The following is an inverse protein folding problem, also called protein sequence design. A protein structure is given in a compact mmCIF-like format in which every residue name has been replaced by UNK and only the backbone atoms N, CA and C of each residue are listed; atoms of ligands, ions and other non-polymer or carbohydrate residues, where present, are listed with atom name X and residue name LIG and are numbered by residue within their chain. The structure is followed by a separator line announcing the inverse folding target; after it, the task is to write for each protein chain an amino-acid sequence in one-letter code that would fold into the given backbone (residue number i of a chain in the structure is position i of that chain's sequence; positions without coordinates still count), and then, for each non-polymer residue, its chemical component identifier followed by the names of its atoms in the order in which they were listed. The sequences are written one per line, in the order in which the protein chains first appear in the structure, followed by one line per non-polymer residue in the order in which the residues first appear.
data_IF_460791941563
#
_entry.id   IF_460791941563
#
_cell.length_a   1.000
_cell.length_b   1.000
_cell.length_c   1.000
_cell.angle_alpha   90.00
_cell.angle_beta   90.00
_cell.angle_gamma   90.00
#
_symmetry.space_group_name_H-M   'P 1'
#
loop_
_entity.id
_entity.type
_entity.pdbx_description
1 polymer ?
#
# COMPACT_ATOMS: atom_id res chain seq x y z
N UNK A 1 4.94 -32.96 -19.56
CA UNK A 1 4.48 -31.30 -19.52
C UNK A 1 3.75 -31.00 -20.96
N UNK A 2 2.88 -31.15 -21.17
CA UNK A 2 1.82 -30.87 -22.21
C UNK A 2 0.51 -31.42 -22.07
N UNK A 3 0.03 -30.78 -23.05
CA UNK A 3 -1.75 -29.97 -23.45
C UNK A 3 -2.29 -29.57 -22.36
N UNK A 4 -2.48 -29.64 -20.61
CA UNK A 4 -2.51 -28.45 -19.88
C UNK A 4 -2.75 -26.72 -19.99
N UNK A 5 -0.96 -26.84 -20.19
CA UNK A 5 -0.37 -25.54 -20.48
C UNK A 5 -0.82 -24.84 -21.80
N UNK A 6 -0.98 -25.73 -23.03
CA UNK A 6 -1.72 -25.65 -24.32
C UNK A 6 -2.98 -25.15 -24.30
N UNK A 7 -3.98 -25.73 -23.36
CA UNK A 7 -5.25 -25.30 -23.38
C UNK A 7 -5.39 -24.00 -22.59
N UNK A 8 -4.77 -23.55 -21.77
CA UNK A 8 -4.30 -22.22 -20.73
C UNK A 8 -4.26 -20.97 -21.64
N UNK A 9 -3.29 -21.07 -22.64
CA UNK A 9 -2.73 -20.46 -23.60
C UNK A 9 -3.61 -20.21 -24.59
N UNK A 10 -4.18 -20.89 -25.27
CA UNK A 10 -5.79 -20.95 -26.41
C UNK A 10 -6.46 -20.35 -26.04
N UNK A 11 -7.08 -20.06 -24.31
CA UNK A 11 -8.27 -19.52 -24.05
C UNK A 11 -7.83 -17.86 -24.61
N UNK A 12 -7.06 -17.43 -24.50
CA UNK A 12 -6.44 -15.89 -23.92
C UNK A 12 -6.84 -14.66 -25.59
N UNK A 13 -6.59 -15.54 -26.94
CA UNK A 13 -7.08 -14.37 -27.38
C UNK A 13 -8.54 -13.87 -28.05
N UNK A 14 -9.36 -14.37 -26.62
CA UNK A 14 -10.80 -14.34 -27.74
C UNK A 14 -11.61 -12.47 -26.67
N UNK A 15 -10.26 -12.36 -25.65
CA UNK A 15 -10.66 -11.16 -25.26
C UNK A 15 -10.04 -9.46 -25.47
N UNK A 16 -9.53 -10.15 -26.62
CA UNK A 16 -8.49 -8.51 -27.40
C UNK A 16 -8.99 -8.37 -29.09
N UNK A 17 -9.71 -9.40 -29.56
CA UNK A 17 -9.86 -8.83 -30.68
C UNK A 17 -11.39 -8.86 -31.41
N UNK A 18 -12.57 -8.00 -30.85
CA UNK A 18 -13.89 -7.71 -31.14
C UNK A 18 -13.31 -6.70 -31.18
N UNK A 19 -12.77 -5.98 -31.98
CA UNK A 19 -12.76 -4.47 -32.68
C UNK A 19 -12.62 -4.14 -34.23
N UNK A 20 -12.65 -4.99 -34.72
CA UNK A 20 -12.20 -4.11 -36.12
C UNK A 20 -13.23 -4.31 -37.22
N UNK A 21 -14.08 -3.65 -37.34
CA UNK A 21 -14.79 -3.16 -38.58
C UNK A 21 -14.95 -1.44 -38.65
N UNK A 22 -14.44 -0.93 -39.65
CA UNK A 22 -14.05 0.19 -40.45
C UNK A 22 -14.88 1.16 -40.30
N UNK A 23 -14.32 2.58 -40.12
CA UNK A 23 -15.10 3.86 -40.19
C UNK A 23 -14.26 5.22 -39.11
N UNK A 24 -14.00 6.35 -39.73
CA UNK A 24 -12.78 7.43 -39.43
C UNK A 24 -13.88 8.00 -38.40
N UNK A 25 -13.17 7.56 -36.82
CA UNK A 25 -14.05 8.17 -35.98
C UNK A 25 -12.71 8.48 -34.65
N UNK A 26 -12.88 9.73 -34.63
CA UNK A 26 -11.75 10.28 -33.29
C UNK A 26 -12.55 9.44 -32.28
N UNK A 27 -12.08 8.08 -31.96
CA UNK A 27 -13.28 7.63 -30.61
C UNK A 27 -12.24 7.22 -29.41
N UNK A 28 -12.42 7.98 -28.36
CA UNK A 28 -11.76 7.86 -26.85
C UNK A 28 -11.35 6.44 -26.82
N UNK A 29 -9.76 6.39 -26.86
CA UNK A 29 -9.22 5.05 -26.38
C UNK A 29 -9.92 4.24 -24.57
N UNK A 30 -10.15 3.78 -24.46
CA UNK A 30 -10.76 3.07 -23.06
C UNK A 30 -9.38 4.07 -22.21
N UNK A 31 -9.61 3.72 -20.48
CA UNK A 31 -8.46 4.26 -19.76
C UNK A 31 -7.14 3.35 -19.68
N UNK A 32 -7.47 2.01 -20.23
CA UNK A 32 -6.32 1.08 -19.51
C UNK A 32 -5.68 0.93 -21.59
N UNK A 33 -5.93 1.91 -22.70
CA UNK A 33 -5.73 1.09 -23.86
C UNK A 33 -4.49 2.76 -24.32
N UNK A 34 -4.60 4.19 -23.58
CA UNK A 34 -3.89 4.86 -23.01
C UNK A 34 -2.24 4.78 -22.88
N UNK A 35 -2.34 3.93 -21.60
CA UNK A 35 -1.25 3.50 -20.18
C UNK A 35 -0.65 2.06 -21.36
N UNK A 36 -1.80 0.99 -21.81
CA UNK A 36 -1.10 0.00 -22.14
C UNK A 36 -0.46 0.43 -24.12
N UNK A 37 -0.66 1.56 -24.51
CA UNK A 37 -0.13 1.77 -25.66
C UNK A 37 1.18 1.93 -25.38
N UNK A 38 1.83 3.22 -24.42
CA UNK A 38 2.85 4.04 -23.49
C UNK A 38 3.59 2.60 -23.26
N UNK A 39 3.31 1.68 -22.22
CA UNK A 39 4.18 0.52 -21.96
C UNK A 39 4.51 -0.47 -23.25
N UNK A 40 3.44 -0.42 -24.56
CA UNK A 40 3.68 -1.71 -25.60
C UNK A 40 4.64 -0.90 -26.85
N UNK A 41 4.46 0.47 -26.70
CA UNK A 41 5.89 1.15 -27.30
C UNK A 41 6.77 1.37 -26.88
N UNK A 42 7.17 1.13 -25.49
CA UNK A 42 8.61 1.38 -24.72
C UNK A 42 8.92 -0.29 -24.71
N UNK A 43 7.89 -1.05 -24.81
CA UNK A 43 8.46 -2.86 -24.33
C UNK A 43 8.91 -2.68 -26.46
N UNK A 44 8.80 -2.51 -27.14
CA UNK A 44 8.88 -2.72 -28.60
C UNK A 44 10.22 -1.96 -28.87
N UNK A 45 10.69 -0.90 -28.00
CA UNK A 45 12.43 -0.50 -28.68
C UNK A 45 13.10 -1.53 -28.31
N UNK A 46 14.50 -1.14 -29.00
CA UNK A 46 15.44 -2.26 -28.75
C UNK A 46 16.63 -1.26 -27.94
N UNK A 47 16.68 -0.07 -28.02
CA UNK A 47 17.23 0.94 -28.03
C UNK A 47 16.88 2.27 -26.93
N UNK A 48 17.97 2.30 -25.64
CA UNK A 48 17.77 3.41 -25.16
C UNK A 48 17.76 4.66 -25.44
N UNK A 49 18.22 5.01 -26.68
CA UNK A 49 18.06 6.46 -27.11
C UNK A 49 16.84 6.66 -27.74
N UNK A 50 16.06 5.90 -28.16
CA UNK A 50 15.08 5.73 -28.66
C UNK A 50 13.64 5.78 -27.76
N UNK A 51 14.17 5.03 -26.40
CA UNK A 51 12.72 5.27 -25.44
C UNK A 51 13.33 6.50 -24.81
N UNK A 52 14.05 6.78 -24.69
CA UNK A 52 14.45 8.63 -24.36
C UNK A 52 13.70 9.41 -25.11
N UNK A 53 13.66 9.54 -26.07
CA UNK A 53 13.16 10.13 -27.25
C UNK A 53 11.26 10.49 -27.32
N UNK A 54 10.66 8.68 -27.07
CA UNK A 54 9.39 8.32 -26.64
C UNK A 54 9.23 9.10 -25.61
N UNK A 55 10.15 9.00 -24.61
CA UNK A 55 9.50 9.38 -23.35
C UNK A 55 9.37 10.81 -22.90
N UNK A 56 10.57 11.42 -23.58
CA UNK A 56 10.66 12.58 -23.89
C UNK A 56 8.90 13.26 -24.64
N UNK A 57 8.80 12.80 -25.79
CA UNK A 57 7.50 13.80 -25.67
C UNK A 57 6.79 13.69 -25.59
N UNK A 58 5.91 11.83 -24.72
CA UNK A 58 5.06 11.64 -24.13
C UNK A 58 5.43 12.45 -22.59
N UNK A 59 6.26 12.83 -22.54
CA UNK A 59 6.32 13.78 -20.94
C UNK A 59 5.76 15.57 -21.31
N UNK A 60 6.18 15.95 -22.60
CA UNK A 60 5.90 17.10 -23.52
C UNK A 60 4.64 17.02 -23.47
N UNK A 61 3.91 16.43 -24.10
CA UNK A 61 2.59 16.15 -23.89
C UNK A 61 1.85 16.47 -22.63
N UNK A 62 2.18 15.45 -21.57
CA UNK A 62 1.27 15.13 -20.50
C UNK A 62 1.95 16.65 -20.02
N UNK A 63 2.77 17.29 -20.19
CA UNK A 63 3.25 18.38 -19.12
C UNK A 63 2.32 19.69 -19.61
N UNK A 64 2.07 19.68 -21.28
CA UNK A 64 1.00 20.47 -21.73
C UNK A 64 -0.52 20.13 -21.38
N UNK A 65 -0.75 18.86 -21.24
CA UNK A 65 -1.94 18.46 -20.68
C UNK A 65 -2.51 19.02 -19.29
N UNK A 66 -1.81 18.72 -18.33
CA UNK A 66 -1.76 18.65 -17.00
C UNK A 66 -1.96 20.48 -16.45
N UNK A 67 -1.10 21.07 -17.43
CA UNK A 67 -0.97 22.84 -17.22
C UNK A 67 -2.76 23.30 -17.65
N UNK A 68 -3.29 22.61 -18.67
CA UNK A 68 -4.25 23.36 -19.61
C UNK A 68 -5.51 23.12 -18.22
N UNK A 69 -6.11 24.67 -18.13
CA UNK A 69 -7.51 24.92 -17.31
C UNK A 69 -8.38 23.55 -18.13
N UNK A 70 -9.02 23.29 -19.17
CA UNK A 70 -10.14 22.28 -19.37
C UNK A 70 -9.93 20.79 -19.08
N UNK A 71 -8.67 20.62 -18.48
CA UNK A 71 -8.36 19.49 -17.87
C UNK A 71 -9.39 18.86 -17.22
N UNK A 72 -10.57 17.96 -17.14
CA UNK A 72 -11.02 17.27 -16.34
C UNK A 72 -10.07 16.14 -14.54
N UNK A 73 -11.07 16.12 -14.55
CA UNK A 73 -10.27 15.38 -13.12
C UNK A 73 -10.08 13.51 -13.59
N UNK A 74 -10.57 13.31 -14.23
CA UNK A 74 -10.93 12.34 -14.95
C UNK A 74 -9.61 11.63 -16.02
N UNK A 75 -9.18 13.30 -16.80
CA UNK A 75 -8.16 13.15 -17.90
C UNK A 75 -6.65 13.13 -17.21
N UNK A 76 -7.17 14.04 -15.86
CA UNK A 76 -5.59 14.29 -14.98
C UNK A 76 -5.67 13.35 -13.89
N UNK A 77 -6.16 12.19 -14.04
CA UNK A 77 -6.20 10.25 -13.28
C UNK A 77 -5.20 9.83 -14.68
N UNK A 78 -5.99 9.99 -15.58
CA UNK A 78 -5.08 9.61 -16.86
C UNK A 78 -3.92 9.78 -17.21
N UNK A 79 -3.39 11.27 -16.74
CA UNK A 79 -2.20 11.73 -17.16
C UNK A 79 -1.07 11.35 -15.79
N UNK A 80 -1.67 11.26 -14.56
CA UNK A 80 -1.32 10.80 -13.42
C UNK A 80 -0.97 9.54 -13.10
N UNK A 81 -1.54 8.40 -14.05
CA UNK A 81 -0.96 7.06 -14.07
C UNK A 81 0.43 6.72 -15.24
N UNK A 82 0.15 7.68 -16.19
CA UNK A 82 1.00 7.47 -17.00
C UNK A 82 2.75 7.94 -16.36
N UNK A 83 2.44 9.27 -15.60
CA UNK A 83 3.51 9.96 -15.29
C UNK A 83 4.29 9.32 -14.21
N UNK A 84 3.24 8.31 -13.46
CA UNK A 84 3.97 7.27 -12.49
C UNK A 84 5.02 6.59 -12.87
N UNK A 85 4.26 5.94 -14.41
CA UNK A 85 5.33 5.23 -15.09
C UNK A 85 6.40 5.30 -15.55
N UNK A 86 6.46 6.92 -16.04
CA UNK A 86 7.73 7.61 -16.58
C UNK A 86 8.70 7.86 -15.36
N UNK A 87 8.18 8.06 -14.05
CA UNK A 87 9.16 7.95 -13.03
C UNK A 87 9.73 6.66 -12.55
N UNK A 88 8.76 5.77 -12.40
CA UNK A 88 8.89 4.54 -12.80
C UNK A 88 10.23 3.80 -13.15
N UNK A 89 10.25 4.51 -14.88
CA UNK A 89 11.27 4.06 -15.63
C UNK A 89 12.61 5.11 -15.73
N UNK A 90 12.68 6.19 -14.33
CA UNK A 90 13.48 7.10 -13.70
C UNK A 90 13.49 8.04 -14.12
N UNK A 91 12.89 8.95 -15.31
CA UNK A 91 12.52 10.21 -16.11
C UNK A 91 11.99 11.05 -14.92
N UNK A 92 12.25 12.21 -14.82
CA UNK A 92 12.12 13.04 -14.14
C UNK A 92 10.01 13.87 -14.55
N UNK A 93 9.49 13.71 -13.40
CA UNK A 93 8.14 13.61 -13.58
C UNK A 93 7.71 15.01 -12.44
N UNK A 94 8.78 15.80 -11.84
CA UNK A 94 8.62 16.51 -10.97
C UNK A 94 6.60 17.89 -11.30
N UNK A 95 6.92 18.27 -12.60
CA UNK A 95 5.99 18.76 -12.44
C UNK A 95 4.29 18.27 -12.28
N UNK A 96 4.34 17.21 -12.39
CA UNK A 96 3.02 16.42 -12.18
C UNK A 96 2.79 16.28 -10.23
N UNK A 97 3.70 16.40 -9.63
CA UNK A 97 3.61 16.34 -8.21
C UNK A 97 2.40 17.12 -7.37
N UNK A 98 2.03 18.36 -7.99
CA UNK A 98 1.43 19.43 -7.29
C UNK A 98 0.05 18.93 -7.80
N UNK A 99 0.03 18.87 -8.93
CA UNK A 99 -1.66 17.91 -9.47
C UNK A 99 -1.50 16.95 -9.17
N UNK A 100 -0.80 15.62 -8.65
CA UNK A 100 -1.04 14.53 -7.98
C UNK A 100 -1.86 14.61 -6.27
N UNK A 101 -1.41 16.02 -5.67
CA UNK A 101 -1.86 16.40 -4.50
C UNK A 101 -3.47 16.76 -4.82
N UNK A 102 -3.55 18.06 -6.02
CA UNK A 102 -4.59 18.70 -6.02
C UNK A 102 -5.88 17.38 -6.39
N UNK A 103 -5.47 16.35 -7.37
CA UNK A 103 -6.10 15.17 -7.98
C UNK A 103 -6.99 14.28 -5.97
N UNK A 104 -5.97 13.99 -5.15
CA UNK A 104 -6.26 13.41 -4.01
C UNK A 104 -7.11 14.30 -3.34
N UNK A 105 -7.06 16.09 -3.00
CA UNK A 105 -7.98 16.66 -2.56
C UNK A 105 -9.38 16.44 -2.95
N UNK A 106 -9.41 16.77 -4.82
CA UNK A 106 -10.56 17.39 -5.43
C UNK A 106 -11.06 16.02 -6.02
N UNK A 107 -10.84 15.00 -6.00
CA UNK A 107 -11.14 13.61 -6.47
C UNK A 107 -12.23 13.40 -6.18
N UNK A 108 -13.22 12.21 -6.73
CA UNK A 108 -14.37 11.19 -6.08
C UNK A 108 -12.79 10.05 -6.03
N UNK A 109 -13.62 9.25 -4.93
CA UNK A 109 -12.88 7.68 -4.66
C UNK A 109 -12.00 7.23 -5.54
N UNK A 110 -12.12 7.12 -7.03
CA UNK A 110 -11.32 6.62 -7.99
C UNK A 110 -10.32 7.54 -8.26
N UNK A 111 -10.44 9.27 -8.66
CA UNK A 111 -9.43 10.04 -8.82
C UNK A 111 -8.44 10.11 -7.55
N UNK A 112 -9.31 10.45 -6.49
CA UNK A 112 -8.15 10.53 -4.86
C UNK A 112 -7.68 9.26 -4.56
N UNK A 113 -7.69 8.08 -5.51
CA UNK A 113 -7.02 6.75 -5.16
C UNK A 113 -5.86 6.46 -5.70
N UNK A 114 -6.02 7.14 -6.75
CA UNK A 114 -4.72 7.67 -7.93
C UNK A 114 -3.90 9.02 -7.34
N UNK A 115 -4.29 9.75 -7.04
CA UNK A 115 -3.94 10.66 -6.42
C UNK A 115 -3.14 10.79 -5.22
N UNK A 116 -3.11 9.50 -4.38
CA UNK A 116 -3.32 9.03 -2.71
C UNK A 116 -1.45 8.31 -3.36
N UNK A 117 -1.68 7.66 -4.32
CA UNK A 117 -0.66 6.40 -4.94
C UNK A 117 0.17 7.17 -5.40
N UNK A 118 -0.26 7.94 -6.56
CA UNK A 118 0.68 8.98 -7.17
C UNK A 118 1.61 9.65 -5.94
N UNK A 119 1.14 10.55 -5.19
CA UNK A 119 2.02 10.87 -3.99
C UNK A 119 2.70 10.40 -3.33
N UNK A 120 2.00 9.23 -2.52
CA UNK A 120 3.29 7.89 -2.12
C UNK A 120 4.33 7.50 -2.80
N UNK A 121 4.32 8.18 -4.40
CA UNK A 121 5.44 7.67 -5.49
C UNK A 121 6.36 7.96 -5.53
N UNK A 122 5.77 9.71 -5.61
CA UNK A 122 6.40 10.86 -6.15
C UNK A 122 7.25 11.79 -4.60
N UNK A 123 6.68 11.49 -3.75
CA UNK A 123 6.81 12.34 -2.82
C UNK A 123 8.06 11.78 -1.64
N UNK A 124 8.70 12.03 -1.28
CA UNK A 124 9.83 11.45 0.07
C UNK A 124 9.28 12.38 1.11
N UNK A 125 9.67 11.96 1.95
CA UNK A 125 8.98 12.14 3.72
C UNK A 125 9.09 13.77 4.12
N UNK A 126 10.33 14.08 3.57
CA UNK A 126 10.70 15.75 3.98
C UNK A 126 10.07 16.66 2.92
N UNK A 127 9.36 16.39 1.92
CA UNK A 127 8.68 17.27 0.78
C UNK A 127 7.95 17.67 1.01
N UNK A 128 8.24 19.28 1.53
CA UNK A 128 6.84 20.09 1.68
C UNK A 128 6.26 20.40 0.79
N UNK A 129 5.40 19.72 0.20
CA UNK A 129 4.08 19.97 -0.84
C UNK A 129 3.52 18.48 0.04
N UNK A 130 3.38 17.74 1.07
CA UNK A 130 3.44 16.42 1.52
C UNK A 130 1.95 17.39 2.63
N UNK A 131 2.79 18.38 2.99
CA UNK A 131 1.82 19.18 4.50
C UNK A 131 0.78 19.62 3.83
N UNK A 132 0.17 20.12 2.54
CA UNK A 132 -0.33 20.28 1.77
C UNK A 132 -2.13 19.31 1.77
N UNK A 133 -1.29 17.94 1.90
CA UNK A 133 -2.19 16.61 1.62
C UNK A 133 -2.87 16.31 3.45
N UNK A 134 -2.41 16.72 3.94
CA UNK A 134 -2.25 16.56 5.76
C UNK A 134 -3.92 16.79 5.92
N UNK A 135 -4.79 18.28 6.03
CA UNK A 135 -5.88 18.16 5.88
C UNK A 135 -7.01 17.32 5.06
N UNK A 136 -6.57 17.07 3.62
CA UNK A 136 -6.91 16.05 3.19
C UNK A 136 -7.10 14.54 4.14
N UNK A 137 -6.15 14.22 4.26
CA UNK A 137 -6.07 12.80 5.43
C UNK A 137 -6.75 13.17 6.40
N UNK A 138 -6.79 14.22 7.55
CA UNK A 138 -7.34 14.77 8.33
C UNK A 138 -9.33 14.03 8.13
N UNK A 139 -10.11 14.88 7.07
CA UNK A 139 -11.23 14.26 6.85
C UNK A 139 -11.37 13.25 6.10
N UNK A 140 -10.33 12.57 5.53
CA UNK A 140 -10.65 11.26 4.99
C UNK A 140 -10.67 10.33 6.17
N UNK A 141 -9.89 10.64 7.27
CA UNK A 141 -9.92 9.60 8.65
C UNK A 141 -11.28 10.10 9.37
N UNK A 142 -11.58 10.89 9.08
CA UNK A 142 -12.93 11.61 10.05
C UNK A 142 -14.37 10.80 9.21
N UNK A 143 -13.91 10.57 7.92
CA UNK A 143 -15.22 10.22 6.79
C UNK A 143 -16.19 9.37 7.62
N UNK A 144 -17.33 9.09 7.23
CA UNK A 144 -17.90 7.92 7.48
C UNK A 144 -18.11 7.07 6.47
N UNK A 145 -17.06 7.34 5.04
CA UNK A 145 -17.43 5.99 4.03
C UNK A 145 -15.67 5.50 4.13
N UNK A 146 -16.07 4.34 4.54
CA UNK A 146 -14.85 3.28 4.52
C UNK A 146 -13.58 3.15 3.87
N UNK A 147 -14.02 3.59 2.42
CA UNK A 147 -13.08 3.26 1.42
C UNK A 147 -12.14 4.65 1.55
N UNK A 148 -12.53 5.95 1.96
CA UNK A 148 -12.13 6.88 2.15
C UNK A 148 -10.98 6.77 3.48
N UNK A 149 -11.43 6.28 4.73
CA UNK A 149 -10.87 5.99 5.61
C UNK A 149 -9.85 4.93 5.49
N UNK A 150 -10.16 4.18 4.90
CA UNK A 150 -8.78 2.81 4.15
C UNK A 150 -7.88 3.34 3.56
N UNK A 151 -8.15 4.40 2.71
CA UNK A 151 -7.01 5.16 1.75
C UNK A 151 -6.10 6.55 2.51
N UNK A 152 -6.95 6.87 3.21
CA UNK A 152 -5.96 7.77 4.36
C UNK A 152 -5.19 7.13 5.31
N UNK A 153 -5.95 5.93 5.77
CA UNK A 153 -4.26 4.86 6.84
C UNK A 153 -3.62 4.64 6.15
N UNK A 154 -3.86 4.30 4.18
CA UNK A 154 -2.78 3.81 3.62
C UNK A 154 -1.81 4.29 3.43
N UNK A 155 -1.95 5.88 2.84
CA UNK A 155 -1.10 6.71 2.66
C UNK A 155 -0.31 6.90 3.93
N UNK A 156 -0.77 7.68 5.25
CA UNK A 156 -0.28 7.35 6.41
C UNK A 156 0.49 6.22 6.77
N UNK A 157 0.29 5.11 6.37
CA UNK A 157 1.39 3.77 6.72
C UNK A 157 2.19 4.01 5.68
N UNK A 158 2.50 4.82 4.90
CA UNK A 158 3.66 4.64 3.70
C UNK A 158 4.30 5.95 3.96
N UNK A 159 3.63 7.10 3.97
CA UNK A 159 4.28 8.76 4.30
C UNK A 159 3.92 9.28 4.64
N UNK A 160 4.13 10.41 5.58
CA UNK A 160 3.67 11.39 6.59
C UNK A 160 4.69 12.31 6.97
N UNK A 161 3.78 13.32 7.01
CA UNK A 161 5.21 14.77 7.68
C UNK A 161 5.19 14.34 9.23
N UNK A 162 6.62 14.26 9.97
CA UNK A 162 6.85 14.04 10.96
C UNK A 162 5.99 14.96 11.81
N UNK A 163 6.52 16.39 11.39
CA UNK A 163 5.59 17.48 12.21
C UNK A 163 4.39 17.69 12.38
N UNK A 164 3.65 16.84 11.74
CA UNK A 164 2.10 16.50 11.45
C UNK A 164 1.26 15.36 12.15
N UNK A 165 2.37 14.14 12.64
CA UNK A 165 1.86 13.38 13.39
C UNK A 165 0.92 13.54 14.76
N UNK A 166 1.00 14.78 15.94
CA UNK A 166 0.69 14.65 16.46
C UNK A 166 -1.29 15.47 16.13
N UNK A 167 -1.64 15.41 14.85
CA UNK A 167 -2.87 15.98 14.26
C UNK A 167 -3.46 15.05 13.88
N UNK A 168 -2.79 14.16 13.64
CA UNK A 168 -3.57 12.59 12.99
C UNK A 168 -3.67 11.35 14.15
N UNK A 169 -2.42 11.18 15.15
CA UNK A 169 -2.32 10.18 16.27
C UNK A 169 -3.83 9.96 16.73
N UNK A 170 -4.20 11.02 17.42
CA UNK A 170 -5.49 10.41 18.24
C UNK A 170 -6.71 10.16 17.30
N UNK A 171 -6.69 10.06 15.72
CA UNK A 171 -7.90 9.63 15.14
C UNK A 171 -7.55 8.55 14.55
N UNK A 172 -6.43 8.28 14.55
CA UNK A 172 -5.40 6.44 14.21
C UNK A 172 -5.49 5.89 15.48
N UNK A 173 -5.56 6.31 16.20
CA UNK A 173 -5.28 5.40 18.08
C UNK A 173 -7.34 4.72 17.70
N UNK A 174 -8.09 5.75 17.79
CA UNK A 174 -9.49 5.95 17.64
C UNK A 174 -9.75 4.77 16.59
N UNK A 175 -9.66 4.81 15.57
CA UNK A 175 -9.69 3.51 14.45
C UNK A 175 -9.21 2.43 14.90
N UNK A 176 -8.27 2.10 16.04
CA UNK A 176 -7.97 1.05 16.83
C UNK A 176 -9.46 0.08 17.15
N UNK A 177 -10.16 0.78 17.29
CA UNK A 177 -11.60 0.36 17.94
C UNK A 177 -12.59 0.32 16.96
N UNK A 178 -12.47 0.65 15.55
CA UNK A 178 -13.46 0.62 14.83
C UNK A 178 -14.23 -0.86 14.90
N UNK A 179 -15.47 -1.35 13.94
CA UNK A 179 -16.26 -2.02 13.96
C UNK A 179 -15.70 -3.09 13.14
N UNK A 180 -15.09 -2.28 11.72
CA UNK A 180 -14.56 -3.02 10.66
C UNK A 180 -12.71 -3.26 10.92
N UNK A 181 -12.76 -4.78 10.50
CA UNK A 181 -11.21 -5.31 11.15
C UNK A 181 -10.03 -5.32 10.06
N UNK A 182 -10.66 -4.30 8.75
CA UNK A 182 -9.21 -3.60 7.50
C UNK A 182 -9.20 -2.22 7.83
N UNK A 183 -9.95 -1.18 8.98
CA UNK A 183 -9.77 -0.29 9.21
C UNK A 183 -9.32 -0.65 10.70
N UNK A 184 -9.32 -1.65 11.37
CA UNK A 184 -8.16 -2.05 12.82
C UNK A 184 -6.86 -2.25 12.15
N UNK A 185 -6.71 -2.86 11.34
CA UNK A 185 -5.42 -3.56 10.88
C UNK A 185 -4.69 -2.20 10.24
N UNK A 186 -5.03 -1.35 9.18
CA UNK A 186 -4.54 -0.46 8.59
C UNK A 186 -4.05 0.60 9.54
N UNK A 187 -5.27 0.98 10.75
CA UNK A 187 -4.65 1.74 11.80
C UNK A 187 -3.44 1.52 12.89
N UNK A 188 -3.11 -0.21 13.12
CA UNK A 188 -2.23 -0.99 13.38
C UNK A 188 -0.97 -0.23 12.68
N UNK A 189 -0.96 -0.84 11.34
CA UNK A 189 0.70 -0.57 10.54
C UNK A 189 1.08 0.81 10.61
N UNK A 190 -0.62 2.16 9.88
CA UNK A 190 -0.23 3.65 10.72
C UNK A 190 0.59 3.72 11.61
N UNK A 191 0.30 3.31 12.86
CA UNK A 191 0.78 3.90 14.26
C UNK A 191 2.25 2.74 14.64
N UNK A 192 2.55 1.82 13.75
CA UNK A 192 3.68 1.38 13.84
C UNK A 192 5.04 2.61 12.53
N UNK A 193 4.08 3.29 11.79
CA UNK A 193 4.77 3.98 10.73
C UNK A 193 5.48 5.16 11.55
N UNK A 194 4.34 5.60 12.39
CA UNK A 194 4.93 6.91 13.10
C UNK A 194 5.96 6.52 14.60
N UNK A 195 5.70 5.04 14.96
CA UNK A 195 6.87 5.12 15.83
C UNK A 195 8.20 4.49 14.80
N UNK A 196 8.70 4.75 13.29
CA UNK A 196 9.66 4.38 12.84
C UNK A 196 9.95 6.02 12.79
N UNK A 197 9.01 6.79 12.38
CA UNK A 197 9.31 7.93 12.23
C UNK A 197 9.26 9.39 13.33
N UNK A 198 9.01 8.57 14.20
CA UNK A 198 8.87 9.73 15.73
C UNK A 198 8.71 9.16 16.97
N UNK A 199 9.43 7.90 17.30
CA UNK A 199 9.37 7.47 18.46
C UNK A 199 8.95 7.45 19.69
N UNK A 200 9.63 9.16 19.75
CA UNK A 200 9.42 9.94 20.95
C UNK A 200 8.35 10.47 21.35
N UNK A 201 7.63 10.77 20.00
CA UNK A 201 6.23 11.44 19.99
C UNK A 201 5.08 10.10 20.40
N UNK A 202 5.24 8.77 20.26
CA UNK A 202 4.01 7.36 20.62
C UNK A 202 4.64 6.80 20.96
N UNK A 203 5.40 7.07 22.47
CA UNK A 203 5.79 5.91 23.48
C UNK A 203 4.38 5.07 23.81
N UNK A 204 3.45 5.70 24.05
CA UNK A 204 2.27 5.29 24.34
C UNK A 204 1.58 3.75 24.11
N UNK A 205 1.92 3.63 22.42
CA UNK A 205 1.71 2.98 21.35
C UNK A 205 1.52 1.44 21.70
N UNK A 206 2.56 1.12 22.55
CA UNK A 206 3.02 -0.29 23.12
C UNK A 206 1.90 -0.99 23.70
N UNK A 207 0.92 -0.31 24.35
CA UNK A 207 -0.47 -1.17 24.89
C UNK A 207 -1.38 -1.04 23.65
N UNK A 208 -1.05 -0.14 22.69
CA UNK A 208 -2.17 -0.51 21.33
C UNK A 208 -1.51 -1.96 21.04
N UNK A 209 -0.27 -1.57 20.55
CA UNK A 209 -0.13 -2.96 19.87
C UNK A 209 -0.23 -4.43 20.68
N UNK A 210 0.07 -4.52 21.78
CA UNK A 210 -1.05 -5.52 22.80
C UNK A 210 -2.09 -5.44 22.69
N UNK A 211 -2.79 -4.89 22.93
CA UNK A 211 -4.23 -4.45 22.36
C UNK A 211 -4.49 -5.34 21.05
N UNK A 212 -3.79 -5.19 19.92
CA UNK A 212 -4.06 -5.55 18.75
C UNK A 212 -3.72 -6.98 18.33
N UNK A 213 -2.53 -7.25 19.35
CA UNK A 213 -2.45 -8.78 19.39
C UNK A 213 -3.35 -9.94 20.25
N UNK A 214 -4.42 -9.45 20.84
CA UNK A 214 -5.07 -9.84 21.10
C UNK A 214 -6.28 -9.66 20.32
N UNK A 215 -6.44 -8.96 19.31
CA UNK A 215 -7.66 -8.74 18.48
C UNK A 215 -8.61 -10.01 17.94
N UNK A 216 -9.59 -10.02 17.39
CA UNK A 216 -10.49 -10.89 17.30
C UNK A 216 -10.32 -11.67 16.28
N UNK A 217 -10.03 -10.70 15.18
CA UNK A 217 -9.70 -11.00 13.82
C UNK A 217 -7.76 -11.32 14.05
N UNK A 218 -8.12 -12.10 12.93
CA UNK A 218 -6.86 -12.61 12.59
C UNK A 218 -5.59 -11.93 11.30
N UNK A 219 -6.60 -11.58 11.08
CA UNK A 219 -5.63 -10.09 10.29
C UNK A 219 -5.12 -8.67 10.81
N UNK A 220 -5.88 -8.41 11.97
CA UNK A 220 -5.03 -7.39 12.63
C UNK A 220 -4.12 -8.14 14.08
N UNK A 221 -4.50 -9.43 14.31
CA UNK A 221 -2.98 -9.84 15.32
C UNK A 221 -2.51 -9.91 14.26
N UNK A 222 -2.45 -10.80 12.67
CA UNK A 222 -0.97 -10.76 11.88
C UNK A 222 -0.14 -9.55 11.99
N UNK A 223 -0.83 -8.54 11.83
CA UNK A 223 -0.50 -7.66 11.82
C UNK A 223 0.73 -6.70 13.03
N UNK A 224 0.00 -7.02 14.06
CA UNK A 224 0.61 -6.66 15.24
C UNK A 224 1.41 -8.06 15.55
N UNK A 225 1.95 -8.93 14.77
CA UNK A 225 2.60 -9.58 14.56
C UNK A 225 3.95 -9.49 14.12
N UNK A 226 3.84 -8.78 12.69
CA UNK A 226 5.00 -8.48 11.82
C UNK A 226 5.91 -7.39 12.64
N UNK A 227 4.62 -6.41 13.51
CA UNK A 227 5.70 -5.27 14.19
C UNK A 227 6.66 -5.96 15.37
N UNK A 228 5.68 -6.72 16.15
CA UNK A 228 6.81 -7.82 17.22
C UNK A 228 7.97 -8.23 16.47
N UNK A 229 8.29 -9.18 15.37
CA UNK A 229 8.88 -9.51 14.91
C UNK A 229 9.98 -8.39 14.22
N UNK A 230 9.77 -7.18 14.44
CA UNK A 230 10.31 -6.24 14.00
C UNK A 230 11.36 -5.57 15.32
N UNK A 231 10.02 -5.23 16.39
CA UNK A 231 10.60 -4.94 17.48
C UNK A 231 11.27 -5.50 18.35
N UNK A 232 11.44 -7.40 18.55
CA UNK A 232 12.08 -8.29 19.01
C UNK A 232 13.55 -8.05 18.57
N UNK A 233 13.24 -8.10 17.46
CA UNK A 233 15.13 -8.01 16.80
C UNK A 233 16.23 -7.26 17.64
N UNK A 234 15.23 -5.70 17.42
CA UNK A 234 16.18 -4.50 17.73
C UNK A 234 16.28 -5.07 19.71
N UNK A 235 15.47 -5.40 20.36
CA UNK A 235 15.55 -5.23 21.89
C UNK A 235 14.65 -6.64 21.87
N UNK A 236 14.93 -7.66 21.97
CA UNK A 236 14.58 -8.76 22.34
C UNK A 236 13.78 -9.17 24.22
N UNK A 237 14.93 -8.17 24.74
CA UNK A 237 14.27 -8.92 26.57
C UNK A 237 13.56 -8.04 27.30
N UNK A 238 12.85 -6.66 25.97
CA UNK A 238 11.73 -6.11 26.38
C UNK A 238 10.53 -6.40 26.07
N UNK A 239 10.42 -7.69 25.46
CA UNK A 239 9.24 -8.48 25.20
C UNK A 239 9.10 -9.98 25.67
N UNK A 240 9.87 -10.09 26.07
CA UNK A 240 9.85 -11.66 26.82
C UNK A 240 8.74 -12.16 28.09
N UNK A 241 7.93 -11.24 28.54
CA UNK A 241 6.87 -11.46 28.95
C UNK A 241 5.77 -11.87 28.05
N UNK A 242 5.67 -11.65 26.77
CA UNK A 242 4.63 -11.97 25.57
C UNK A 242 4.79 -13.31 25.04
N UNK A 243 6.26 -14.12 25.64
CA UNK A 243 6.68 -15.54 25.37
C UNK A 243 5.29 -16.12 25.39
N UNK A 244 4.29 -16.47 26.32
CA UNK A 244 3.63 -17.30 26.60
C UNK A 244 2.42 -16.83 25.84
N UNK A 245 1.66 -15.16 25.42
CA UNK A 245 0.94 -15.02 24.56
C UNK A 245 1.33 -15.76 23.16
N UNK A 246 3.00 -15.79 22.54
CA UNK A 246 3.01 -16.36 21.39
C UNK A 246 3.41 -18.08 21.17
N UNK A 247 3.14 -18.26 22.05
CA UNK A 247 3.54 -20.00 22.54
C UNK A 247 1.74 -20.53 22.17
N UNK A 248 0.80 -19.20 23.21
CA UNK A 248 0.00 -19.94 22.49
C UNK A 248 -1.30 -19.86 21.99
N UNK A 249 -0.98 -18.72 20.56
CA UNK A 249 -1.05 -18.22 19.58
C UNK A 249 -0.90 -19.23 18.49
N UNK A 250 0.24 -19.73 18.69
CA UNK A 250 1.33 -20.78 17.77
C UNK A 250 0.20 -22.25 17.74
N UNK A 251 0.04 -22.25 19.33
CA UNK A 251 -0.67 -23.37 19.55
C UNK A 251 -2.31 -23.87 19.13
N UNK A 252 -2.75 -22.40 18.83
CA UNK A 252 -4.23 -22.25 18.49
C UNK A 252 -4.03 -22.40 16.76
N UNK A 253 -3.00 -21.73 15.86
CA UNK A 253 -3.00 -21.55 14.85
C UNK A 253 -2.72 -23.24 14.43
N UNK A 254 -1.73 -24.17 14.88
CA UNK A 254 -1.32 -25.66 14.93
C UNK A 254 -2.78 -26.08 14.98
N UNK A 255 -3.12 -25.97 15.76
CA UNK A 255 -4.72 -26.62 16.15
C UNK A 255 -6.04 -26.49 15.42
N UNK A 256 -5.58 -25.40 14.01
CA UNK A 256 -7.20 -25.47 13.51
C UNK A 256 -7.61 -24.92 13.77
N UNK A 257 -7.55 -23.76 14.59
CA UNK A 257 -8.83 -22.95 15.05
C UNK A 257 -8.66 -21.85 14.43
N UNK A 258 -7.95 -21.22 13.37
CA UNK A 258 -8.19 -20.16 12.66
C UNK A 258 -9.49 -20.65 11.39
N UNK A 259 -9.79 -19.69 10.68
CA UNK A 259 -10.97 -19.99 9.88
C UNK A 259 -10.12 -19.96 8.95
N UNK A 260 -10.76 -21.39 7.99
CA UNK A 260 -10.36 -22.33 6.58
C UNK A 260 -10.02 -21.25 5.92
N UNK A 261 -9.94 -20.05 5.60
CA UNK A 261 -9.49 -18.70 4.86
C UNK A 261 -8.10 -18.69 4.99
N UNK A 262 -7.05 -19.04 5.91
CA UNK A 262 -6.03 -18.81 6.42
C UNK A 262 -5.24 -19.88 6.63
N UNK A 263 -6.07 -21.41 5.72
CA UNK A 263 -5.17 -22.21 5.50
C UNK A 263 -4.77 -22.83 4.14
N UNK A 264 -3.19 -23.37 4.05
CA UNK A 264 -2.92 -22.73 2.63
C UNK A 264 -2.12 -24.38 2.09
N UNK A 265 -2.76 -25.61 1.29
CA UNK A 265 -2.66 -26.54 0.96
C UNK A 265 -2.35 -27.64 2.06
N UNK A 266 -3.77 -27.70 2.65
CA UNK A 266 -4.09 -28.60 3.59
C UNK A 266 -3.08 -28.14 5.26
N UNK A 267 -2.14 -27.12 4.93
CA UNK A 267 -1.78 -26.63 6.11
C UNK A 267 -2.50 -25.19 6.80
N UNK A 268 -2.45 -24.90 7.99
CA UNK A 268 -3.17 -23.73 8.91
C UNK A 268 -2.23 -23.19 9.03
N UNK A 269 -2.68 -21.48 8.53
CA UNK A 269 -1.38 -20.24 8.45
C UNK A 269 -0.06 -20.37 8.48
N UNK A 270 0.36 -21.33 7.66
CA UNK A 270 1.43 -21.13 7.80
C UNK A 270 3.07 -19.80 7.62
N UNK A 271 2.66 -18.86 6.71
CA UNK A 271 3.07 -17.86 7.05
C UNK A 271 2.89 -16.82 8.75
N UNK A 272 2.10 -17.44 9.43
CA UNK A 272 1.22 -17.28 11.00
C UNK A 272 2.89 -17.98 11.99
N UNK A 273 2.79 -19.06 11.13
CA UNK A 273 3.40 -20.45 12.26
C UNK A 273 5.00 -19.65 11.85
N UNK A 274 5.57 -19.59 10.81
CA UNK A 274 6.85 -19.17 10.27
C UNK A 274 7.34 -18.06 11.02
N UNK A 275 6.23 -16.89 11.06
CA UNK A 275 6.71 -15.63 11.49
C UNK A 275 6.41 -16.18 13.49
N UNK A 276 5.67 -17.13 14.29
CA UNK A 276 5.74 -17.25 15.62
C UNK A 276 7.31 -17.89 15.94
N UNK A 277 7.39 -18.93 15.17
CA UNK A 277 8.39 -19.71 15.23
C UNK A 277 9.57 -18.65 15.02
N UNK A 278 9.89 -17.39 14.23
CA UNK A 278 11.19 -16.57 14.04
C UNK A 278 10.94 -16.10 15.26
N UNK A 279 9.94 -15.23 15.98
CA UNK A 279 9.88 -14.33 17.50
C UNK A 279 10.48 -15.28 18.36
N UNK A 280 9.85 -16.48 18.73
CA UNK A 280 9.59 -17.30 20.00
C UNK A 280 11.53 -17.61 19.69
N UNK A 281 11.95 -18.53 18.21
CA UNK A 281 13.59 -18.49 18.05
C UNK A 281 14.61 -17.13 18.86
N UNK A 282 14.00 -15.80 18.62
CA UNK A 282 14.71 -14.70 18.71
C UNK A 282 14.85 -14.74 20.68
N UNK A 283 13.73 -15.19 21.01
CA UNK A 283 13.26 -14.64 22.54
C UNK A 283 14.35 -15.74 23.29
N UNK A 284 14.14 -16.90 22.93
CA UNK A 284 15.11 -17.68 23.58
C UNK A 284 16.41 -17.64 23.01
N UNK A 285 17.25 -16.92 22.26
CA UNK A 285 18.19 -16.83 21.80
C UNK A 285 19.50 -16.46 23.32
N UNK A 286 18.95 -15.88 24.06
CA UNK A 286 19.85 -15.50 25.22
C UNK A 286 19.34 -16.08 26.24
N UNK A 287 18.76 -16.94 26.54
CA UNK A 287 17.74 -17.90 27.95
C UNK A 287 19.03 -18.86 28.11
N UNK A 288 19.33 -18.09 29.18
CA UNK A 288 20.51 -20.09 29.51
C UNK A 288 19.99 -21.02 30.42
N UNK A 289 18.77 -20.18 30.63
CA UNK A 289 17.97 -21.32 31.63
C UNK A 289 17.47 -22.58 30.43
N UNK A 290 17.39 -22.49 29.40
CA UNK A 290 17.27 -23.68 28.24
C UNK A 290 18.48 -24.25 27.22
N UNK A 291 19.37 -24.29 28.06
CA UNK A 291 20.43 -24.81 27.11
C UNK A 291 20.56 -26.64 28.05
N UNK A 292 20.11 -27.39 27.46
CA UNK A 292 20.01 -29.23 27.22
C UNK A 292 21.55 -29.02 26.31
#
# INVERSE_FOLDING_TARGET
MSDMVERTLTALPGLFLQNQLGGPAASRAPFFSRLGGLIRGVTALSSKHEEEKLIQQELSSLKATVSAPTTTLKTMKECMVRLIYCEMLGYDASFGYIHAIKLAQQGNLLEKRVGYLAVSLFLHESHELLLLLVNTVVKDLQSTNLVEVCMALTVVSQIFPREMIPAVLPLIEDKLQHSKEIIRRKAVLALYKFYLIAPNQVQHIHTKFRKALCDRDVGVMAASLHIYLRMIKENASGYKDLTESFVTILKQVVGGKLPVEFSYHSVPAPWLQIQLLRILGLLGKDDESYSV
#
